data_IF_642760580574
#
_entry.id   IF_642760580574
#
_cell.length_a   1.000
_cell.length_b   1.000
_cell.length_c   1.000
_cell.angle_alpha   90.00
_cell.angle_beta   90.00
_cell.angle_gamma   90.00
#
_symmetry.space_group_name_H-M   'P 1'
#
loop_
_entity.id
_entity.type
_entity.pdbx_description
1 polymer ?
#
# COMPACT_ATOMS: atom_id res chain seq x y z
N UNK A 1 41.93 -22.48 -3.32
CA UNK A 1 40.95 -23.18 -3.00
C UNK A 1 39.43 -23.66 -2.56
N UNK A 2 39.87 -23.90 -1.26
CA UNK A 2 39.01 -24.07 -0.33
C UNK A 2 38.55 -22.85 0.25
N UNK A 3 39.15 -21.99 0.58
CA UNK A 3 38.67 -21.16 1.08
C UNK A 3 37.42 -20.20 -0.08
N UNK A 4 37.60 -20.40 -1.41
CA UNK A 4 36.86 -19.81 -2.54
C UNK A 4 35.67 -20.11 -2.61
N UNK A 5 35.50 -21.45 -2.76
CA UNK A 5 34.48 -22.61 -2.40
C UNK A 5 33.51 -22.18 -1.06
N UNK A 6 33.95 -21.60 -0.03
CA UNK A 6 33.43 -21.81 0.88
C UNK A 6 32.30 -19.78 1.10
N UNK A 7 33.20 -19.05 0.15
CA UNK A 7 32.62 -17.94 -0.30
C UNK A 7 31.75 -17.85 -0.86
N UNK A 8 32.29 -18.05 -1.80
CA UNK A 8 31.09 -18.76 -2.96
C UNK A 8 29.75 -19.20 -2.40
N UNK A 9 29.83 -20.37 -2.12
CA UNK A 9 28.62 -21.16 -1.21
C UNK A 9 28.06 -20.06 -0.63
N UNK A 10 28.20 -19.18 0.42
CA UNK A 10 27.91 -18.40 1.17
C UNK A 10 27.08 -17.47 0.68
N UNK A 11 27.86 -16.55 -0.39
CA UNK A 11 27.65 -15.52 -1.05
C UNK A 11 25.81 -16.42 -2.08
N UNK A 12 25.64 -17.45 -2.74
CA UNK A 12 24.90 -18.04 -3.47
C UNK A 12 23.79 -17.86 -1.92
N UNK A 13 23.70 -18.54 -1.05
CA UNK A 13 22.77 -18.91 -0.11
C UNK A 13 22.19 -17.75 0.33
N UNK A 14 23.35 -17.00 0.94
CA UNK A 14 22.93 -15.40 1.42
C UNK A 14 21.68 -14.47 0.60
N UNK A 15 22.11 -14.84 -1.20
CA UNK A 15 21.70 -14.02 -2.00
C UNK A 15 19.87 -14.68 -2.70
N UNK A 16 19.74 -15.98 -2.20
CA UNK A 16 18.74 -16.42 -2.42
C UNK A 16 17.50 -16.32 -1.16
N UNK A 17 18.14 -16.37 -0.33
CA UNK A 17 17.33 -15.92 1.04
C UNK A 17 17.00 -14.33 0.82
N UNK A 18 17.89 -13.37 0.80
CA UNK A 18 17.63 -12.41 0.43
C UNK A 18 16.25 -12.14 -0.58
N UNK A 19 16.82 -12.52 -1.99
CA UNK A 19 15.71 -12.62 -2.97
C UNK A 19 14.11 -13.12 -2.07
N UNK A 20 14.19 -14.48 -1.34
CA UNK A 20 13.14 -15.01 -0.85
C UNK A 20 12.12 -14.41 0.37
N UNK A 21 12.90 -13.41 0.94
CA UNK A 21 12.59 -12.44 2.08
C UNK A 21 12.13 -11.43 1.42
N UNK A 22 12.88 -10.53 0.02
CA UNK A 22 12.51 -9.83 -0.34
C UNK A 22 10.40 -9.82 -0.49
N UNK A 23 10.31 -10.94 -1.40
CA UNK A 23 9.32 -11.03 -2.05
C UNK A 23 8.25 -11.82 -1.17
N UNK A 24 8.60 -12.33 0.03
CA UNK A 24 8.14 -12.44 0.98
C UNK A 24 7.10 -11.28 2.10
N UNK A 25 7.94 -10.63 1.86
CA UNK A 25 7.89 -9.10 2.68
C UNK A 25 7.10 -8.40 1.72
N UNK A 26 6.73 -8.48 0.41
CA UNK A 26 5.90 -7.21 0.11
C UNK A 26 4.23 -7.92 0.29
N UNK A 27 3.76 -9.39 0.99
CA UNK A 27 2.66 -10.02 0.90
C UNK A 27 2.52 -8.82 2.65
N UNK A 28 3.08 -8.96 3.59
CA UNK A 28 3.41 -8.10 4.71
C UNK A 28 3.31 -6.46 4.55
N UNK A 29 4.05 -6.44 3.86
CA UNK A 29 3.51 -4.86 3.42
C UNK A 29 2.20 -4.22 2.90
N UNK A 30 2.28 -5.17 1.69
CA UNK A 30 0.51 -4.90 1.56
C UNK A 30 -0.72 -4.52 2.54
N UNK A 31 -0.51 -5.75 3.39
CA UNK A 31 -1.42 -5.87 4.17
C UNK A 31 -0.93 -4.47 5.19
N UNK A 32 0.16 -4.21 5.96
CA UNK A 32 0.15 -3.27 6.80
C UNK A 32 -0.23 -1.95 5.76
N UNK A 33 -0.01 -1.63 4.37
CA UNK A 33 -0.09 -0.46 4.17
C UNK A 33 -1.62 -0.21 3.96
N UNK A 34 -2.24 -1.09 3.53
CA UNK A 34 -4.10 -1.25 3.80
C UNK A 34 -4.43 -0.88 5.04
N UNK A 35 -3.67 -1.28 6.39
CA UNK A 35 -4.24 -0.99 7.56
C UNK A 35 -4.05 0.52 8.06
N UNK A 36 -2.85 0.67 7.29
CA UNK A 36 -2.74 2.46 7.61
C UNK A 36 -3.39 3.18 6.63
N UNK A 37 -3.74 2.86 5.84
CA UNK A 37 -4.68 3.61 4.43
C UNK A 37 -5.90 3.77 5.14
N UNK A 38 -6.55 2.76 5.96
CA UNK A 38 -7.67 2.88 6.44
C UNK A 38 -7.84 3.74 7.80
N UNK A 39 -7.37 4.08 8.46
CA UNK A 39 -6.36 4.70 9.42
C UNK A 39 -6.44 6.17 8.89
N UNK A 40 -5.56 6.58 7.94
CA UNK A 40 -5.38 8.02 6.93
C UNK A 40 -7.02 7.87 6.43
N UNK A 41 -7.88 7.05 5.88
CA UNK A 41 -9.47 7.48 5.83
C UNK A 41 -10.43 7.79 6.92
N UNK A 42 -10.29 7.20 8.26
CA UNK A 42 -10.73 7.99 9.07
C UNK A 42 -10.37 9.18 9.47
N UNK A 43 -9.50 9.70 9.91
CA UNK A 43 -9.08 10.87 9.47
C UNK A 43 -9.76 11.63 8.54
N UNK A 44 -9.28 11.42 7.46
CA UNK A 44 -9.76 11.99 6.25
C UNK A 44 -11.62 12.20 6.42
N UNK A 45 -12.29 11.11 6.67
CA UNK A 45 -13.54 11.48 7.30
C UNK A 45 -14.29 11.97 8.30
N UNK A 46 -13.00 12.63 9.72
CA UNK A 46 -13.32 13.18 10.39
C UNK A 46 -13.24 14.59 9.79
N UNK A 47 -12.30 15.08 9.25
CA UNK A 47 -11.93 16.18 9.19
C UNK A 47 -12.62 17.01 8.34
N UNK A 48 -13.64 15.77 6.47
CA UNK A 48 -14.73 16.36 6.07
C UNK A 48 -15.95 16.44 6.37
N UNK A 49 -16.30 14.85 7.27
CA UNK A 49 -17.60 15.09 7.53
C UNK A 49 -18.17 15.66 8.56
N UNK A 50 -17.01 15.73 9.98
CA UNK A 50 -17.41 16.51 11.42
C UNK A 50 -16.56 17.89 11.40
N UNK A 51 -15.78 17.90 10.75
CA UNK A 51 -14.83 19.29 10.63
C UNK A 51 -15.02 20.20 9.89
N UNK A 52 -15.52 20.15 8.55
CA UNK A 52 -16.18 20.62 7.72
C UNK A 52 -14.84 21.20 6.93
N UNK A 53 -13.97 21.18 7.29
CA UNK A 53 -12.36 21.26 6.55
C UNK A 53 -12.67 21.18 4.78
N UNK A 54 -12.46 22.46 4.10
CA UNK A 54 -11.92 22.10 2.92
C UNK A 54 -11.26 21.23 2.65
N UNK A 55 -11.48 20.05 1.76
CA UNK A 55 -10.70 19.08 1.06
C UNK A 55 -9.06 19.09 0.81
N UNK A 56 -8.46 20.45 0.61
CA UNK A 56 -6.69 20.79 0.36
C UNK A 56 -6.57 20.80 1.95
N UNK A 57 -7.26 21.27 2.69
CA UNK A 57 -6.51 21.14 4.30
C UNK A 57 -6.79 19.96 5.06
N UNK A 58 -7.75 19.21 4.87
CA UNK A 58 -8.12 17.60 5.40
C UNK A 58 -7.04 16.86 4.42
N UNK A 59 -6.81 17.12 3.09
CA UNK A 59 -5.76 16.35 2.73
C UNK A 59 -4.13 16.79 3.55
N UNK A 60 -4.16 17.56 3.70
CA UNK A 60 -3.11 18.28 4.40
C UNK A 60 -3.00 17.60 6.06
N UNK A 61 -4.05 17.95 6.90
CA UNK A 61 -4.28 17.12 7.92
C UNK A 61 -3.87 15.46 8.13
N UNK A 62 -4.67 15.13 7.14
CA UNK A 62 -4.40 13.04 7.24
C UNK A 62 -2.86 13.28 7.01
N UNK A 63 -2.11 13.96 5.48
CA UNK A 63 -0.42 13.84 6.17
C UNK A 63 -0.10 14.10 6.95
N UNK A 64 -0.43 14.82 7.61
CA UNK A 64 0.33 15.14 9.11
C UNK A 64 -0.24 14.45 9.95
N UNK A 65 -1.34 13.57 10.55
CA UNK A 65 -1.83 13.14 11.43
C UNK A 65 -1.47 11.75 11.21
N UNK A 66 -1.92 11.52 9.72
CA UNK A 66 -1.52 9.58 9.67
C UNK A 66 -0.34 9.16 9.27
N UNK A 67 -0.30 7.80 9.62
CA UNK A 67 1.36 6.82 9.60
C UNK A 67 1.49 7.81 7.95
N UNK A 68 3.49 7.82 8.31
CA UNK A 68 4.39 8.48 6.97
C UNK A 68 4.57 7.58 6.26
N UNK A 69 4.03 6.01 6.38
CA UNK A 69 4.56 5.17 5.22
C UNK A 69 3.85 5.17 4.14
N UNK A 70 2.41 5.63 4.46
CA UNK A 70 0.93 6.17 3.49
C UNK A 70 0.85 7.25 3.18
N UNK A 71 0.76 7.98 4.30
CA UNK A 71 -0.14 9.60 4.52
C UNK A 71 0.60 10.46 3.35
N UNK A 72 1.78 10.10 2.97
CA UNK A 72 2.24 11.27 1.93
C UNK A 72 1.60 11.01 0.65
N UNK A 73 1.08 10.25 0.04
CA UNK A 73 0.01 10.36 -0.95
C UNK A 73 -1.24 11.24 -1.07
N UNK A 74 -1.20 11.25 0.06
CA UNK A 74 -2.75 12.48 0.51
C UNK A 74 -2.26 14.00 0.03
N UNK A 75 -0.67 14.55 0.59
CA UNK A 75 0.17 15.85 0.04
C UNK A 75 0.67 15.11 -1.71
N UNK A 76 0.70 14.36 -2.02
CA UNK A 76 0.46 14.41 -3.09
C UNK A 76 -0.78 14.54 -4.19
N UNK A 77 -1.99 14.26 -3.87
CA UNK A 77 -3.33 14.45 -4.25
C UNK A 77 -2.63 15.97 -4.45
N UNK A 78 -3.24 16.32 -2.83
CA UNK A 78 -3.56 18.11 -2.41
C UNK A 78 -2.83 19.05 -3.77
N UNK A 79 -1.22 18.55 -4.11
CA UNK A 79 -0.55 19.15 -5.11
C UNK A 79 -0.39 19.44 -6.35
N UNK A 80 -1.45 17.96 -6.77
CA UNK A 80 -2.18 17.89 -7.88
C UNK A 80 -3.19 18.79 -7.60
N UNK A 81 -3.84 18.70 -7.39
CA UNK A 81 -5.28 19.08 -6.96
C UNK A 81 -5.18 20.62 -6.90
N UNK A 82 -4.10 21.45 -6.67
CA UNK A 82 -3.74 22.35 -6.35
C UNK A 82 -3.28 23.06 -7.79
N UNK A 83 -2.83 22.48 -8.78
CA UNK A 83 -2.08 22.44 -9.60
C UNK A 83 -3.38 22.36 -11.02
N UNK A 84 -4.29 21.41 -10.60
CA UNK A 84 -4.95 21.49 -11.93
C UNK A 84 -6.03 22.59 -11.67
N UNK A 85 -6.37 23.34 -13.19
CA UNK A 85 -6.49 24.38 -13.53
C UNK A 85 -8.05 24.42 -13.49
N UNK A 86 -8.80 22.88 -13.81
CA UNK A 86 -10.03 21.90 -13.99
C UNK A 86 -10.63 21.46 -13.15
N UNK A 87 -10.30 21.00 -11.59
CA UNK A 87 -10.59 20.80 -10.51
C UNK A 87 -11.08 19.41 -10.41
N UNK A 88 -10.57 18.05 -11.55
CA UNK A 88 -10.99 17.04 -11.52
C UNK A 88 -10.43 16.19 -10.25
N UNK A 89 -11.26 16.10 -9.31
CA UNK A 89 -10.48 15.52 -8.18
C UNK A 89 -10.24 14.00 -8.39
N UNK A 90 -11.08 13.75 -9.36
CA UNK A 90 -10.84 12.19 -9.75
C UNK A 90 -9.15 12.02 -10.01
N UNK A 91 -9.06 12.92 -11.20
CA UNK A 91 -7.73 13.09 -12.25
C UNK A 91 -6.47 13.32 -10.70
N UNK A 92 -6.91 13.97 -9.37
CA UNK A 92 -5.98 13.79 -8.27
C UNK A 92 -5.73 12.62 -8.40
N UNK A 93 -6.41 12.02 -7.51
CA UNK A 93 -6.53 10.54 -6.76
C UNK A 93 -5.83 9.57 -8.07
N UNK A 94 -6.40 9.61 -9.28
CA UNK A 94 -5.50 8.84 -10.33
C UNK A 94 -4.18 8.66 -10.31
N UNK A 95 -3.57 10.38 -10.14
CA UNK A 95 -2.33 10.78 -10.23
C UNK A 95 -1.14 9.74 -9.32
N UNK A 96 -2.08 9.51 -8.47
CA UNK A 96 -0.87 8.51 -7.53
C UNK A 96 -0.66 7.06 -7.70
N UNK A 97 -1.79 6.50 -8.67
CA UNK A 97 -1.93 4.80 -9.31
C UNK A 97 -0.18 4.50 -9.14
N UNK A 98 0.58 4.91 -9.75
CA UNK A 98 1.98 4.03 -9.49
C UNK A 98 2.32 4.18 -8.60
N UNK A 99 2.54 4.93 -7.86
CA UNK A 99 2.87 5.45 -6.29
C UNK A 99 2.29 3.82 -5.78
N UNK A 100 0.68 3.90 -5.72
CA UNK A 100 0.05 3.12 -5.15
C UNK A 100 0.76 1.67 -5.29
N UNK A 101 0.71 1.40 -6.49
CA UNK A 101 1.06 0.21 -7.24
C UNK A 101 2.91 -0.41 -6.23
N UNK A 102 3.37 0.34 -6.97
CA UNK A 102 5.08 0.18 -6.71
C UNK A 102 5.74 0.42 -5.22
N UNK A 103 5.25 1.28 -5.02
CA UNK A 103 5.57 1.94 -3.53
C UNK A 103 4.90 0.88 -2.47
N UNK A 104 3.46 0.87 -2.82
CA UNK A 104 2.82 0.44 -1.78
C UNK A 104 2.39 -0.99 -1.63
N UNK A 105 2.72 -1.78 -2.80
CA UNK A 105 2.43 -3.59 -2.81
C UNK A 105 1.08 -3.38 -3.13
N UNK A 106 0.31 -2.66 -3.82
CA UNK A 106 -1.29 -2.68 -3.64
C UNK A 106 -1.52 -3.49 -4.79
N UNK A 107 -2.73 -4.24 -5.08
CA UNK A 107 -3.02 -4.82 -6.22
C UNK A 107 -4.31 -3.90 -6.67
N UNK A 108 -4.17 -3.92 -8.01
CA UNK A 108 -5.64 -3.37 -8.83
C UNK A 108 -6.62 -3.05 -7.87
N UNK A 109 -7.56 -4.28 -7.07
CA UNK A 109 -8.60 -3.92 -6.39
C UNK A 109 -8.67 -2.70 -5.15
N UNK A 110 -7.01 -3.23 -4.59
CA UNK A 110 -7.09 -1.92 -3.36
C UNK A 110 -6.86 -0.63 -4.04
N UNK A 111 -6.41 -0.54 -5.19
CA UNK A 111 -6.27 0.77 -5.69
C UNK A 111 -7.34 1.40 -5.83
N UNK A 112 -8.72 0.65 -7.14
CA UNK A 112 -9.82 0.95 -7.28
C UNK A 112 -10.60 1.52 -6.04
N UNK A 113 -10.44 1.07 -4.65
CA UNK A 113 -11.37 1.70 -3.77
C UNK A 113 -10.92 3.08 -3.32
N UNK A 114 -9.44 3.41 -3.22
CA UNK A 114 -9.10 4.55 -3.41
C UNK A 114 -8.96 5.39 -4.15
N UNK A 115 -9.29 4.94 -5.33
CA UNK A 115 -9.89 5.98 -7.00
C UNK A 115 -11.21 5.88 -6.57
N UNK A 116 -12.31 5.70 -6.33
CA UNK A 116 -13.14 5.39 -6.18
C UNK A 116 -13.59 6.80 -4.77
N UNK A 117 -12.68 7.03 -4.04
CA UNK A 117 -13.48 8.09 -3.11
C UNK A 117 -12.75 9.57 -3.83
N UNK A 118 -11.83 9.80 -5.19
CA UNK A 118 -11.58 10.66 -5.83
C UNK A 118 -13.34 11.14 -6.45
N UNK A 119 -13.81 10.34 -6.95
CA UNK A 119 -14.99 10.13 -7.56
C UNK A 119 -16.36 10.78 -6.69
N UNK A 120 -16.44 10.21 -5.45
CA UNK A 120 -17.39 10.43 -4.27
C UNK A 120 -17.20 11.70 -3.41
N UNK A 121 -15.89 12.10 -3.39
CA UNK A 121 -16.39 13.64 -2.81
C UNK A 121 -16.62 14.51 -3.08
N UNK A 122 -16.72 15.67 -2.96
CA UNK A 122 -17.00 16.62 -3.36
C UNK A 122 -18.10 17.31 -4.41
N UNK A 123 -19.55 16.01 -3.71
CA UNK A 123 -20.72 15.90 -4.42
C UNK A 123 -21.95 15.95 -4.06
N UNK A 124 -21.92 15.40 -2.71
CA UNK A 124 -22.65 14.89 -1.54
C UNK A 124 -23.02 15.77 -0.43
N UNK A 125 -24.27 15.45 0.33
CA UNK A 125 -24.54 15.60 1.67
C UNK A 125 -23.76 15.08 2.71
N UNK A 126 -23.66 15.67 4.05
CA UNK A 126 -22.58 15.38 4.76
C UNK A 126 -23.61 13.94 5.19
N UNK A 127 -24.50 13.69 5.19
CA UNK A 127 -25.06 12.14 5.84
C UNK A 127 -24.66 11.07 4.28
N UNK A 128 -24.87 11.52 3.17
CA UNK A 128 -24.22 10.56 1.70
C UNK A 128 -23.05 10.54 2.03
N UNK A 129 -21.72 11.72 2.52
CA UNK A 129 -20.60 11.34 2.78
C UNK A 129 -19.87 10.20 3.65
N UNK A 130 -21.00 10.01 5.39
CA UNK A 130 -20.65 9.60 5.70
C UNK A 130 -20.95 7.98 5.25
N UNK A 131 -22.02 7.94 4.74
CA UNK A 131 -22.31 6.45 4.09
C UNK A 131 -21.42 5.87 3.31
N UNK A 132 -20.78 6.91 2.01
CA UNK A 132 -19.75 6.69 1.22
C UNK A 132 -18.51 6.22 2.10
N UNK A 133 -17.91 6.59 3.01
CA UNK A 133 -17.44 6.42 3.86
C UNK A 133 -17.02 4.96 4.70
N UNK A 134 -18.66 4.53 5.57
CA UNK A 134 -19.14 3.29 5.96
C UNK A 134 -18.65 2.30 4.41
N UNK A 135 -19.15 2.46 3.37
CA UNK A 135 -18.83 1.72 1.92
C UNK A 135 -17.59 1.06 2.17
N UNK A 136 -17.01 2.54 1.91
CA UNK A 136 -15.39 2.46 1.66
C UNK A 136 -14.42 1.64 3.10
N UNK A 137 -14.58 1.59 3.97
CA UNK A 137 -14.13 0.96 5.48
C UNK A 137 -14.72 -0.46 5.32
N UNK A 138 -16.03 -0.95 4.97
CA UNK A 138 -16.06 -2.43 4.95
C UNK A 138 -15.89 -2.99 3.67
N UNK A 139 -15.41 -2.39 2.38
CA UNK A 139 -14.63 -2.73 1.22
C UNK A 139 -13.03 -2.90 1.80
N UNK A 140 -12.37 -1.86 2.31
CA UNK A 140 -10.59 -2.25 2.70
C UNK A 140 -11.41 -2.74 3.69
N UNK A 141 -12.22 -3.48 4.82
CA UNK A 141 -12.06 -4.50 5.87
C UNK A 141 -11.73 -6.32 5.03
N UNK A 142 -12.57 -6.34 3.46
CA UNK A 142 -12.74 -6.89 2.34
C UNK A 142 -11.01 -7.51 2.01
N UNK A 143 -10.76 -6.32 1.37
CA UNK A 143 -9.34 -6.18 1.23
C UNK A 143 -8.54 -6.73 2.38
N UNK A 144 -8.30 -6.37 3.53
CA UNK A 144 -6.96 -6.58 4.64
C UNK A 144 -7.66 -8.06 5.19
N UNK A 145 -8.71 -8.80 4.92
CA UNK A 145 -9.26 -10.37 4.97
C UNK A 145 -7.82 -11.10 3.93
N UNK A 146 -8.70 -10.42 2.61
CA UNK A 146 -7.64 -11.40 1.43
C UNK A 146 -6.31 -11.05 1.78
N UNK A 147 -5.66 -9.43 2.34
CA UNK A 147 -4.12 -9.32 1.64
C UNK A 147 -3.54 -10.22 3.18
N UNK A 148 -4.47 -10.50 3.87
CA UNK A 148 -3.62 -11.40 5.56
C UNK A 148 -3.82 -12.53 4.90
N UNK A 149 -5.20 -13.09 4.61
CA UNK A 149 -4.65 -14.86 3.76
C UNK A 149 -3.93 -14.93 2.87
N UNK A 150 -3.75 -14.10 1.93
CA UNK A 150 -2.39 -13.92 0.97
C UNK A 150 -1.21 -14.09 2.33
N UNK A 151 -0.90 -13.18 2.67
CA UNK A 151 0.37 -13.11 3.64
C UNK A 151 0.72 -14.67 4.50
N UNK A 152 -0.60 -15.09 5.23
CA UNK A 152 -0.30 -15.92 5.49
C UNK A 152 0.22 -17.10 4.62
N UNK A 153 -0.35 -17.26 3.40
CA UNK A 153 0.09 -18.44 2.75
C UNK A 153 1.18 -18.38 1.66
N UNK A 154 1.65 -17.09 1.71
CA UNK A 154 2.63 -16.78 0.45
C UNK A 154 3.88 -16.47 1.63
N UNK A 155 3.83 -15.31 2.64
CA UNK A 155 5.07 -14.80 3.18
C UNK A 155 6.14 -16.22 3.51
N UNK A 156 5.58 -17.07 4.39
CA UNK A 156 6.77 -18.27 5.20
C UNK A 156 6.83 -18.74 3.69
N UNK A 157 6.29 -19.27 2.14
CA UNK A 157 6.71 -20.10 0.72
C UNK A 157 7.81 -19.69 0.47
N UNK A 158 7.87 -17.93 -0.07
CA UNK A 158 8.71 -17.57 -0.80
C UNK A 158 10.03 -17.58 0.15
N UNK A 159 10.08 -17.03 1.75
CA UNK A 159 10.98 -17.49 2.27
C UNK A 159 12.00 -18.53 2.66
N UNK A 160 11.07 -19.32 2.35
CA UNK A 160 11.22 -20.75 2.44
C UNK A 160 12.06 -21.33 0.68
N UNK A 161 11.27 -20.92 -0.28
CA UNK A 161 11.82 -20.76 -1.41
C UNK A 161 13.26 -20.29 -1.47
N UNK A 162 13.38 -19.56 -1.06
CA UNK A 162 14.67 -18.68 -1.14
C UNK A 162 15.92 -19.00 -0.82
N UNK A 163 15.84 -20.30 0.54
CA UNK A 163 16.72 -20.36 1.20
C UNK A 163 16.88 -21.98 -0.01
N UNK A 164 16.09 -22.59 0.30
CA UNK A 164 15.75 -24.11 -0.76
C UNK A 164 16.56 -24.05 -2.68
N UNK A 165 16.41 -22.33 -2.66
CA UNK A 165 16.39 -22.37 -4.01
C UNK A 165 18.39 -22.78 -3.62
N UNK A 166 18.89 -21.75 -2.73
CA UNK A 166 20.12 -21.29 -2.54
C UNK A 166 20.88 -22.73 -2.21
N UNK A 167 20.10 -24.00 -1.58
CA UNK A 167 20.69 -25.09 -1.39
C UNK A 167 20.92 -25.92 -2.71
N UNK A 168 19.97 -25.78 -3.71
CA UNK A 168 19.67 -26.69 -4.75
C UNK A 168 21.16 -25.88 -5.49
N UNK A 169 20.83 -24.57 -6.17
CA UNK A 169 22.30 -24.31 -6.47
C UNK A 169 23.62 -25.05 -6.06
N UNK A 170 23.86 -24.75 -4.64
CA UNK A 170 24.95 -25.47 -4.19
C UNK A 170 25.25 -26.51 -4.36
N UNK A 171 23.86 -27.67 -4.62
CA UNK A 171 24.33 -28.87 -4.41
C UNK A 171 24.62 -29.33 -6.01
N UNK A 172 24.19 -28.62 -7.23
CA UNK A 172 24.82 -28.50 -8.96
C UNK A 172 25.99 -28.01 -8.96
N UNK A 173 26.39 -27.14 -7.67
CA UNK A 173 27.45 -26.25 -8.70
C UNK A 173 29.15 -26.95 -7.76
N UNK A 174 28.74 -27.44 -6.47
CA UNK A 174 29.72 -27.68 -5.63
C UNK A 174 30.45 -29.42 -5.98
#
# INVERSE_FOLDING_TARGET
MLLIKLIGSALIITSTTLIGFCYGGKYTDRLNNLIYLEQCFKILETEIVYGANPLPEALSNVYKKGNKKVSFIFQEIKNHLQRSKKGNLYQSFSSIEWILKNRLNLKEEDIEIILSLGRVLGSSDRLDQEKNFNFIFKQMELLQKDAKIDRDRNERLYKNLGILSGIAILIILV
#
